data_IF_516538973918
#
_entry.id   IF_516538973918
#
_cell.length_a   1.000
_cell.length_b   1.000
_cell.length_c   1.000
_cell.angle_alpha   90.00
_cell.angle_beta   90.00
_cell.angle_gamma   90.00
#
_symmetry.space_group_name_H-M   'P 1'
#
loop_
_entity.id
_entity.type
_entity.pdbx_description
1 polymer ?
#
# COMPACT_ATOMS: atom_id res chain seq x y z
N UNK A 1 -12.54 -3.88 3.92
CA UNK A 1 -13.60 -3.48 2.47
C UNK A 1 -14.09 -4.69 1.67
N UNK A 2 -15.01 -4.71 1.00
CA UNK A 2 -15.46 -5.55 0.24
C UNK A 2 -14.83 -5.51 -1.22
N UNK A 3 -15.34 -6.81 -2.26
CA UNK A 3 -15.40 -6.30 -3.38
C UNK A 3 -16.53 -5.76 -4.23
N UNK A 4 -16.39 -4.95 -4.79
CA UNK A 4 -17.73 -4.44 -5.91
C UNK A 4 -18.60 -3.44 -4.92
N UNK A 5 -18.09 -3.23 -4.04
CA UNK A 5 -18.48 -1.70 -3.47
C UNK A 5 -18.96 -0.72 -4.38
N UNK A 6 -20.54 -0.52 -4.50
CA UNK A 6 -21.62 0.86 -5.30
C UNK A 6 -20.19 2.06 -5.31
N UNK A 7 -20.23 2.24 -4.01
CA UNK A 7 -19.42 3.40 -4.21
C UNK A 7 -18.62 3.46 -3.22
N UNK A 8 -17.21 3.21 -4.00
CA UNK A 8 -15.76 2.95 -3.78
C UNK A 8 -15.27 4.24 -3.26
N UNK A 9 -15.46 5.23 -3.48
CA UNK A 9 -15.15 6.82 -2.82
C UNK A 9 -15.62 6.73 -1.18
N UNK A 10 -16.47 7.08 -1.31
CA UNK A 10 -17.42 6.41 0.24
C UNK A 10 -16.85 5.43 0.94
N UNK A 11 -16.87 4.87 0.45
CA UNK A 11 -16.26 3.87 1.29
C UNK A 11 -14.58 4.37 1.86
N UNK A 12 -13.86 4.84 1.36
CA UNK A 12 -12.66 5.20 1.72
C UNK A 12 -12.68 6.40 2.73
N UNK A 13 -14.14 7.02 2.57
CA UNK A 13 -14.30 8.03 3.37
C UNK A 13 -14.62 7.60 4.26
N UNK A 14 -15.12 6.40 4.44
CA UNK A 14 -15.28 5.46 5.67
C UNK A 14 -14.56 4.91 6.62
N UNK A 15 -13.46 4.81 5.71
CA UNK A 15 -12.36 4.02 6.51
C UNK A 15 -11.57 5.47 7.20
N UNK A 16 -11.69 6.45 6.35
CA UNK A 16 -10.95 7.49 6.86
C UNK A 16 -11.73 7.93 8.27
N UNK A 17 -13.04 7.89 8.53
CA UNK A 17 -13.99 8.32 9.38
C UNK A 17 -13.13 7.51 10.52
N UNK A 18 -13.36 6.27 10.25
CA UNK A 18 -12.55 4.52 11.22
C UNK A 18 -11.32 5.00 11.81
N UNK A 19 -10.49 5.57 10.94
CA UNK A 19 -9.14 5.80 11.64
C UNK A 19 -8.65 6.88 11.99
N UNK A 20 -9.54 8.08 11.50
CA UNK A 20 -8.99 9.24 12.20
C UNK A 20 -9.87 9.65 13.65
N UNK A 21 -11.44 9.01 13.92
CA UNK A 21 -12.02 9.41 14.63
C UNK A 21 -12.38 8.33 15.71
N UNK A 22 -12.82 6.88 15.67
CA UNK A 22 -12.41 5.76 16.21
C UNK A 22 -11.59 5.40 16.80
N UNK A 23 -10.41 5.67 15.96
CA UNK A 23 -8.86 4.56 16.40
C UNK A 23 -7.96 5.89 16.65
N UNK A 24 -8.53 7.25 16.65
CA UNK A 24 -8.16 8.55 17.25
C UNK A 24 -6.36 8.76 15.92
N UNK A 25 -6.46 8.91 15.08
CA UNK A 25 -5.07 8.21 14.02
C UNK A 25 -5.13 9.84 13.56
N UNK A 26 -6.34 10.77 13.74
CA UNK A 26 -6.24 12.07 12.93
C UNK A 26 -6.48 11.73 11.69
N UNK A 27 -6.18 11.24 10.75
CA UNK A 27 -6.78 10.97 9.19
C UNK A 27 -6.51 9.28 9.11
N UNK A 28 -6.77 8.80 7.53
CA UNK A 28 -6.67 7.76 7.15
C UNK A 28 -4.51 7.08 7.49
N UNK A 29 -5.00 5.52 7.85
CA UNK A 29 -3.90 4.70 7.99
C UNK A 29 -2.99 4.75 6.77
N UNK A 30 -3.40 4.83 5.41
CA UNK A 30 -2.87 4.38 4.44
C UNK A 30 -2.11 5.75 3.80
N UNK A 31 -1.26 5.59 2.85
CA UNK A 31 -0.66 6.81 2.01
C UNK A 31 -1.39 6.44 0.87
N UNK A 32 -1.81 5.54 0.54
CA UNK A 32 -2.76 5.76 -0.94
C UNK A 32 -3.56 4.64 -0.98
N UNK A 33 -4.68 4.55 -1.48
CA UNK A 33 -5.94 3.27 -1.60
C UNK A 33 -6.02 3.27 -3.15
N UNK A 34 -5.98 2.23 -3.81
CA UNK A 34 -6.51 1.60 -4.89
C UNK A 34 -7.64 0.96 -4.82
N UNK A 35 -8.52 1.74 -5.91
CA UNK A 35 -10.14 1.25 -5.95
C UNK A 35 -9.69 0.02 -7.23
N UNK A 36 -11.21 -0.56 -7.38
CA UNK A 36 -11.25 -1.53 -7.88
C UNK A 36 -11.31 -1.04 -9.48
N UNK A 37 -11.68 -0.06 -9.94
CA UNK A 37 -11.42 0.69 -11.51
C UNK A 37 -10.26 1.27 -11.47
N UNK A 38 -9.33 1.27 -10.93
CA UNK A 38 -8.26 1.47 -10.77
C UNK A 38 -8.08 2.75 -10.66
N UNK A 39 -8.86 3.73 -10.10
CA UNK A 39 -8.47 5.13 -9.28
C UNK A 39 -7.41 4.95 -8.44
N UNK A 40 -6.18 5.73 -8.18
CA UNK A 40 -5.65 5.96 -6.45
C UNK A 40 -6.62 7.11 -6.31
N UNK A 41 -6.66 6.86 -4.66
CA UNK A 41 -6.58 8.03 -4.25
C UNK A 41 -5.95 8.61 -3.25
N UNK A 42 -5.71 9.44 -2.86
CA UNK A 42 -4.41 9.83 -1.93
C UNK A 42 -5.25 9.69 -0.25
N UNK A 43 -4.66 9.33 0.44
CA UNK A 43 -4.98 8.99 1.68
C UNK A 43 -5.10 9.38 2.96
N UNK A 44 -3.53 9.45 3.56
CA UNK A 44 -2.78 10.17 4.40
C UNK A 44 -2.45 11.65 3.70
N UNK A 45 -3.08 12.79 4.08
CA UNK A 45 -2.99 13.98 3.61
C UNK A 45 -1.04 14.57 3.65
N UNK A 46 -0.55 14.88 2.15
CA UNK A 46 0.20 15.32 2.15
C UNK A 46 1.44 13.74 1.04
N UNK A 47 0.73 12.77 1.22
CA UNK A 47 1.23 11.76 0.38
C UNK A 47 1.35 11.45 -0.43
N UNK A 48 1.04 12.33 -1.77
CA UNK A 48 0.73 12.92 -2.93
C UNK A 48 2.33 13.80 -2.91
N UNK A 49 2.75 14.29 -2.14
CA UNK A 49 3.87 14.81 -2.46
C UNK A 49 5.24 14.05 -3.28
N UNK A 50 5.50 13.80 -4.52
CA UNK A 50 6.24 13.12 -5.07
C UNK A 50 7.95 13.26 -4.95
N UNK A 51 7.80 14.22 -4.47
CA UNK A 51 9.35 14.30 -4.24
C UNK A 51 10.07 13.57 -2.78
N UNK A 52 8.99 13.28 -2.03
CA UNK A 52 9.03 12.46 -0.76
C UNK A 52 8.24 11.89 -0.32
N UNK A 53 7.61 10.72 -0.66
CA UNK A 53 6.50 9.63 -0.81
C UNK A 53 6.68 9.18 0.70
N UNK A 54 7.79 9.29 1.27
CA UNK A 54 7.93 8.39 2.73
C UNK A 54 8.24 9.55 3.61
N UNK A 55 7.95 10.58 3.41
CA UNK A 55 7.84 11.88 4.42
C UNK A 55 7.11 12.11 5.64
N UNK A 56 5.97 11.45 4.82
CA UNK A 56 4.41 11.56 5.68
C UNK A 56 4.08 10.18 6.31
N UNK A 57 4.64 10.04 7.37
CA UNK A 57 4.25 8.56 8.36
C UNK A 57 2.68 8.74 8.65
N UNK A 58 2.62 7.49 7.65
CA UNK A 58 1.13 6.43 8.18
C UNK A 58 0.95 5.83 9.13
N UNK A 59 -0.46 5.32 9.55
CA UNK A 59 -0.27 4.24 9.86
C UNK A 59 -0.55 3.12 9.59
N UNK A 60 -0.33 1.98 8.42
CA UNK A 60 -0.05 1.14 7.97
C UNK A 60 0.28 -0.56 8.58
N UNK A 61 1.33 0.15 9.46
CA UNK A 61 1.67 -1.26 9.73
C UNK A 61 2.52 -0.84 11.06
N UNK A 62 2.28 -0.99 12.04
CA UNK A 62 2.75 -0.89 13.32
C UNK A 62 4.29 -1.25 13.79
N UNK A 63 5.06 -0.30 14.48
CA UNK A 63 6.31 -0.62 14.24
C UNK A 63 6.76 -0.36 13.19
N UNK A 64 6.58 -0.13 12.02
CA UNK A 64 7.37 0.12 10.55
C UNK A 64 6.49 1.20 9.59
N UNK A 65 5.73 2.24 10.21
CA UNK A 65 5.22 3.16 9.66
C UNK A 65 6.61 4.44 8.87
N UNK A 66 7.56 4.04 10.19
CA UNK A 66 8.62 5.40 9.62
C UNK A 66 9.38 4.53 8.58
N UNK A 67 9.46 5.22 7.73
CA UNK A 67 10.59 4.72 6.24
C UNK A 67 9.75 4.37 5.30
N UNK A 68 8.22 4.09 5.68
CA UNK A 68 7.39 3.09 4.44
C UNK A 68 6.09 3.86 4.19
N UNK A 69 5.53 3.33 2.82
CA UNK A 69 4.33 3.66 2.34
C UNK A 69 3.47 2.76 2.38
N UNK A 70 1.88 3.17 2.67
CA UNK A 70 1.20 2.15 2.87
C UNK A 70 0.38 2.36 2.29
N UNK A 71 0.38 1.46 1.21
CA UNK A 71 -0.85 1.33 -0.29
C UNK A 71 -1.75 0.14 -0.10
N UNK A 72 -3.11 0.39 0.08
CA UNK A 72 -4.12 -0.25 0.15
C UNK A 72 -4.69 -0.94 -1.05
N UNK A 73 -4.98 -1.88 -1.07
CA UNK A 73 -6.21 -1.63 -2.37
C UNK A 73 -7.66 -2.10 -1.53
N UNK A 74 -8.88 -1.58 -2.78
CA UNK A 74 -9.84 -1.98 -2.12
C UNK A 74 -10.04 -3.56 -2.52
N UNK A 75 -10.78 -3.70 -1.23
CA UNK A 75 -11.11 -5.45 -1.35
C UNK A 75 -10.85 -6.14 -0.69
N UNK A 76 -11.32 -7.66 -0.84
CA UNK A 76 -11.03 -8.15 -0.09
C UNK A 76 -10.35 -9.91 -1.04
N UNK A 77 -8.99 -10.11 -0.53
CA UNK A 77 -7.94 -11.06 -1.63
C UNK A 77 -7.98 -12.15 -0.89
N UNK A 78 -8.67 -12.48 -0.12
CA UNK A 78 -8.08 -14.26 0.77
C UNK A 78 -8.23 -15.42 -0.71
N UNK A 79 -9.03 -15.38 -1.32
CA UNK A 79 -9.18 -16.06 -2.59
C UNK A 79 -9.16 -15.25 -3.82
N UNK A 80 -10.07 -13.93 -4.18
CA UNK A 80 -9.88 -13.28 -5.16
C UNK A 80 -8.70 -12.84 -5.56
N UNK A 81 -8.24 -12.53 -6.73
CA UNK A 81 -7.30 -10.85 -7.18
C UNK A 81 -7.75 -9.41 -7.77
N UNK A 82 -6.91 -8.76 -7.60
CA UNK A 82 -7.71 -7.57 -7.80
C UNK A 82 -8.28 -7.70 -9.18
N UNK A 83 -8.99 -6.51 -9.47
CA UNK A 83 -9.40 -6.15 -11.25
C UNK A 83 -7.82 -6.04 -11.61
N UNK A 84 -7.40 -5.99 -13.26
CA UNK A 84 -6.94 -5.97 -13.96
C UNK A 84 -6.84 -4.67 -13.31
N UNK A 85 -7.49 -3.38 -13.76
CA UNK A 85 -7.58 -2.23 -13.83
C UNK A 85 -6.86 -1.46 -12.24
N UNK A 86 -7.09 -2.72 -11.16
CA UNK A 86 -6.68 -2.11 -10.08
C UNK A 86 -4.88 -2.54 -9.77
N UNK A 87 -4.83 -3.68 -10.55
CA UNK A 87 -3.36 -4.10 -10.33
C UNK A 87 -2.28 -3.06 -11.50
N UNK A 88 -2.91 -2.74 -12.53
CA UNK A 88 -2.17 -1.79 -13.42
C UNK A 88 -1.62 -0.32 -12.42
N UNK A 89 -2.68 -0.19 -11.91
CA UNK A 89 -2.47 0.94 -11.06
C UNK A 89 -1.68 0.80 -9.67
N UNK A 90 -1.56 -0.35 -9.10
CA UNK A 90 -0.89 -0.89 -7.63
C UNK A 90 0.46 -0.99 -8.62
N UNK A 91 1.17 -1.23 -9.66
CA UNK A 91 2.20 -1.69 -10.17
C UNK A 91 2.89 0.17 -10.62
N UNK A 92 2.06 0.35 -11.11
CA UNK A 92 2.39 1.71 -11.68
C UNK A 92 3.13 2.76 -10.29
N UNK A 93 1.57 2.79 -9.49
CA UNK A 93 2.45 3.83 -8.13
C UNK A 93 3.21 3.40 -7.19
N UNK A 94 3.67 1.76 -7.23
CA UNK A 94 5.07 0.67 -6.68
C UNK A 94 6.08 1.82 -7.36
N UNK A 95 6.03 1.39 -8.88
CA UNK A 95 6.92 2.22 -9.97
C UNK A 95 7.49 3.32 -9.10
N UNK A 96 6.49 4.36 -9.49
CA UNK A 96 6.77 5.75 -9.04
C UNK A 96 7.11 5.48 -7.79
N UNK A 97 7.18 5.43 -6.53
CA UNK A 97 7.17 5.44 -5.29
C UNK A 97 9.09 4.74 -5.33
N UNK A 98 9.33 3.53 -5.62
CA UNK A 98 10.18 2.96 -5.64
C UNK A 98 11.39 3.99 -6.36
N UNK A 99 11.15 4.58 -7.99
CA UNK A 99 11.77 5.30 -8.89
C UNK A 99 12.35 6.44 -7.80
N UNK A 100 11.25 7.41 -7.31
CA UNK A 100 11.90 8.50 -6.52
C UNK A 100 12.51 8.48 -5.18
N UNK A 101 12.43 7.21 -4.64
CA UNK A 101 13.18 6.82 -3.20
C UNK A 101 14.40 5.79 -3.90
N UNK A 102 14.59 5.83 -5.65
CA UNK A 102 16.11 4.80 -5.76
C UNK A 102 16.02 3.82 -5.39
N UNK A 103 15.15 3.07 -4.82
CA UNK A 103 15.25 1.57 -4.61
C UNK A 103 15.05 0.77 -5.78
N UNK A 104 15.55 -0.94 -5.12
CA UNK A 104 15.52 -1.99 -6.44
C UNK A 104 14.18 -2.55 -6.09
N UNK A 105 13.16 -2.51 -6.82
CA UNK A 105 11.70 -3.52 -6.49
C UNK A 105 11.63 -4.24 -6.12
N UNK A 106 12.93 -5.36 -6.59
CA UNK A 106 13.22 -7.04 -5.95
C UNK A 106 13.87 -6.58 -5.27
N UNK A 107 14.71 -5.58 -4.47
CA UNK A 107 15.79 -5.41 -3.27
C UNK A 107 14.63 -6.12 -2.03
N UNK A 108 15.95 -6.28 -1.03
CA UNK A 108 15.63 -6.80 0.15
C UNK A 108 16.88 -7.40 0.72
N UNK A 109 17.49 -7.65 1.91
CA UNK A 109 16.05 -6.93 3.14
C UNK A 109 16.45 -5.61 3.40
N UNK A 110 15.54 -4.60 3.95
CA UNK A 110 16.12 -3.13 3.97
C UNK A 110 15.43 -3.18 6.04
N UNK A 111 16.88 -2.38 5.99
CA UNK A 111 16.78 -1.49 7.22
C UNK A 111 16.15 -0.92 7.64
N UNK A 112 15.11 -0.08 8.65
CA UNK A 112 14.15 1.49 8.51
C UNK A 112 14.82 1.84 10.15
N UNK A 113 15.07 3.30 9.74
CA UNK A 113 15.73 4.09 11.04
C UNK A 113 15.52 3.56 12.01
N UNK A 114 14.30 3.07 12.52
CA UNK A 114 14.26 2.56 14.11
C UNK A 114 14.54 1.25 14.01
N UNK A 115 15.23 0.31 13.29
CA UNK A 115 16.25 -0.92 13.78
C UNK A 115 14.77 -1.81 12.86
N UNK A 116 13.99 -1.63 12.86
CA UNK A 116 13.15 -3.04 12.50
C UNK A 116 13.56 -3.26 10.97
N UNK A 117 12.95 -4.57 10.09
CA UNK A 117 13.74 -5.26 9.18
C UNK A 117 12.70 -5.63 8.21
N UNK A 118 12.33 -5.25 7.25
CA UNK A 118 11.82 -6.00 6.03
C UNK A 118 12.50 -6.68 4.99
N UNK A 119 11.69 -7.85 4.82
CA UNK A 119 12.27 -8.90 3.83
C UNK A 119 12.20 -8.38 2.46
N UNK A 120 11.50 -7.08 2.04
CA UNK A 120 11.56 -7.12 0.58
C UNK A 120 11.48 -5.54 0.82
N UNK A 121 11.87 -4.89 -0.52
CA UNK A 121 11.48 -3.54 -0.32
C UNK A 121 9.63 -3.25 -0.91
N UNK A 122 9.44 -4.43 -1.55
CA UNK A 122 7.73 -4.29 -1.51
C UNK A 122 7.03 -5.88 -1.46
N UNK A 123 6.99 -5.08 0.16
CA UNK A 123 6.05 -6.55 0.60
C UNK A 123 4.74 -6.35 1.44
N UNK A 124 3.74 -7.09 1.92
CA UNK A 124 2.95 -7.31 2.42
C UNK A 124 2.64 -6.65 3.97
N UNK A 125 1.55 -6.63 4.06
CA UNK A 125 1.45 -5.90 5.85
C UNK A 125 1.33 -7.16 6.51
N UNK A 126 1.62 -8.68 5.92
CA UNK A 126 2.07 -9.93 7.01
C UNK A 126 3.16 -10.06 7.02
N UNK A 127 4.12 -9.49 5.97
CA UNK A 127 5.44 -9.42 6.27
C UNK A 127 6.02 -8.19 7.77
N UNK A 128 5.22 -7.24 8.15
CA UNK A 128 5.36 -6.45 9.02
C UNK A 128 4.46 -6.26 10.43
N UNK A 129 4.37 -8.07 10.52
CA UNK A 129 3.36 -7.75 11.39
C UNK A 129 2.45 -9.29 11.92
N UNK A 130 1.93 -9.58 12.08
CA UNK A 130 0.86 -10.36 13.02
C UNK A 130 -0.52 -10.15 12.34
N UNK A 131 -0.81 -10.46 10.69
CA UNK A 131 -2.21 -10.28 10.42
C UNK A 131 -2.16 -11.51 9.33
N UNK A 132 -3.14 -11.58 8.69
CA UNK A 132 -3.88 -12.40 7.51
C UNK A 132 -3.91 -11.30 6.27
N UNK A 133 -3.95 -9.80 6.53
CA UNK A 133 -3.55 -8.86 5.23
C UNK A 133 -2.30 -9.24 4.58
N UNK A 134 -2.41 -9.10 2.99
CA UNK A 134 -3.40 -8.63 2.22
C UNK A 134 -4.11 -9.71 2.08
N UNK A 135 -4.07 -11.11 2.56
CA UNK A 135 -5.32 -12.12 2.22
C UNK A 135 -4.22 -13.39 1.32
N UNK A 136 -4.12 -14.14 1.08
CA UNK A 136 -3.42 -15.13 0.22
C UNK A 136 -3.39 -14.64 -1.43
N UNK A 137 -4.49 -14.55 -1.55
CA UNK A 137 -4.75 -14.11 -3.11
C UNK A 137 -3.55 -13.44 -3.18
N UNK A 138 -4.15 -12.19 -2.82
CA UNK A 138 -2.96 -10.38 -2.75
C UNK A 138 -1.44 -11.62 -2.64
N UNK A 139 -1.06 -12.04 -1.62
CA UNK A 139 0.00 -11.94 -1.37
C UNK A 139 0.82 -12.83 -1.95
N UNK A 140 0.06 -13.92 -2.70
CA UNK A 140 0.62 -14.93 -3.76
C UNK A 140 1.32 -14.42 -5.06
N UNK A 141 0.14 -12.91 -5.01
CA UNK A 141 1.06 -12.13 -6.12
C UNK A 141 2.70 -10.57 -5.93
N UNK A 142 2.67 -11.12 -4.82
CA UNK A 142 3.92 -10.39 -4.39
C UNK A 142 5.00 -10.16 -5.34
N UNK A 143 5.52 -11.82 -5.56
CA UNK A 143 6.23 -11.81 -6.68
C UNK A 143 6.39 -10.79 -8.08
N UNK A 144 4.89 -11.18 -8.50
CA UNK A 144 5.03 -11.24 -10.06
C UNK A 144 4.90 -9.07 -9.68
N UNK A 145 4.17 -8.70 -8.51
CA UNK A 145 4.37 -7.40 -8.17
C UNK A 145 5.88 -6.77 -8.74
N UNK A 146 6.96 -7.61 -7.57
CA UNK A 146 8.46 -7.02 -7.85
C UNK A 146 8.53 -7.43 -9.27
N UNK A 147 8.47 -8.08 -9.67
CA UNK A 147 9.18 -8.22 -11.36
C UNK A 147 7.86 -7.48 -12.57
N UNK A 148 6.71 -7.16 -12.26
CA UNK A 148 6.59 -6.23 -13.51
C UNK A 148 6.66 -4.50 -13.44
N UNK A 149 6.87 -4.31 -11.86
CA UNK A 149 7.43 -3.10 -10.93
C UNK A 149 8.92 -2.85 -11.23
N UNK A 150 9.56 -4.00 -11.62
CA UNK A 150 11.35 -3.84 -12.10
C UNK A 150 11.13 -3.71 -14.09
N UNK A 151 10.21 -4.58 -14.37
CA UNK A 151 9.83 -4.02 -15.71
C UNK A 151 9.76 -2.60 -16.39
N UNK A 152 9.05 -1.99 -15.54
CA UNK A 152 8.49 -0.46 -16.10
C UNK A 152 9.43 0.35 -15.92
N UNK A 153 10.22 0.14 -15.04
CA UNK A 153 11.73 1.14 -14.25
C UNK A 153 12.70 0.68 -15.51
N UNK A 154 12.66 -0.18 -16.77
CA UNK A 154 13.47 -0.52 -17.94
C UNK A 154 13.57 -0.02 -19.06
#
# INVERSE_FOLDING_TARGET
TRNDDPDPLAMVGRIRGYHAQERGWGDIGYSFVVLEDGRIVEGREGSADATAPHAVVAGHAYGHNVGTVGLAVAGRFHEARPTEAAWRSVVATCAAIVATCGLDPEGGPVALANGAQLDHVIGGHRDAGLTTCPGDGLAGLLPDLRREVAAVLR
#
